data_IF_316785228046
#
_entry.id   IF_316785228046
#
_cell.length_a   1.000
_cell.length_b   1.000
_cell.length_c   1.000
_cell.angle_alpha   90.00
_cell.angle_beta   90.00
_cell.angle_gamma   90.00
#
_symmetry.space_group_name_H-M   'P 1'
#
loop_
_entity.id
_entity.type
_entity.pdbx_description
1 polymer ?
#
# COMPACT_ATOMS: atom_id res chain seq x y z
N UNK A 1 4.00 -20.59 1.18
CA UNK A 1 4.44 -19.70 2.25
C UNK A 1 4.67 -18.30 1.58
N UNK A 2 4.10 -17.04 2.44
CA UNK A 2 4.12 -15.89 2.21
C UNK A 2 5.39 -15.42 3.24
N UNK A 3 6.25 -14.89 2.43
CA UNK A 3 7.49 -14.12 3.44
C UNK A 3 6.75 -12.66 3.57
N UNK A 4 6.59 -12.33 4.60
CA UNK A 4 6.26 -10.98 5.09
C UNK A 4 7.45 -9.90 4.58
N UNK A 5 7.80 -8.83 4.47
CA UNK A 5 9.01 -7.78 4.34
C UNK A 5 8.69 -6.49 4.44
N UNK A 6 9.40 -5.46 4.97
CA UNK A 6 8.97 -4.31 5.49
C UNK A 6 9.20 -3.69 3.70
N UNK A 7 8.15 -2.53 3.14
CA UNK A 7 7.76 -1.95 2.11
C UNK A 7 9.14 -1.65 1.33
N UNK A 8 10.22 -0.86 1.93
CA UNK A 8 11.21 -0.34 1.50
C UNK A 8 11.79 -1.37 1.38
N UNK A 9 12.41 -2.49 1.78
CA UNK A 9 12.67 -3.57 1.32
C UNK A 9 12.70 -4.22 -0.43
N UNK A 10 11.08 -3.99 -0.63
CA UNK A 10 10.97 -4.21 -2.09
C UNK A 10 11.21 -2.77 -3.32
N UNK A 11 11.97 -2.25 -2.85
CA UNK A 11 12.32 -0.80 -3.33
C UNK A 11 11.07 0.10 -4.12
N UNK A 12 11.78 1.57 -4.83
CA UNK A 12 10.71 2.75 -4.61
C UNK A 12 10.01 2.07 -6.04
N UNK A 13 10.35 1.66 -6.68
CA UNK A 13 9.31 1.11 -7.48
C UNK A 13 8.11 -0.16 -7.22
N UNK A 14 8.21 -0.37 -5.87
CA UNK A 14 6.93 -1.03 -5.59
C UNK A 14 5.71 -0.21 -4.99
N UNK A 15 6.15 1.37 -4.66
CA UNK A 15 5.36 2.24 -4.02
C UNK A 15 3.91 2.23 -4.63
N UNK A 16 3.82 2.34 -6.29
CA UNK A 16 2.69 2.44 -6.35
C UNK A 16 1.88 1.30 -6.67
N UNK A 17 2.39 -0.13 -6.57
CA UNK A 17 1.78 -1.19 -6.41
C UNK A 17 1.31 -1.27 -5.02
N UNK A 18 1.82 -1.15 -3.80
CA UNK A 18 1.34 -0.84 -2.61
C UNK A 18 0.08 -0.23 -2.14
N UNK A 19 0.27 1.20 -2.78
CA UNK A 19 -0.82 1.94 -2.59
C UNK A 19 -1.75 1.76 -3.22
N UNK A 20 -1.98 0.99 -4.37
CA UNK A 20 -3.29 0.21 -5.06
C UNK A 20 -3.91 -0.68 -4.20
N UNK A 21 -2.75 -1.40 -3.18
CA UNK A 21 -3.34 -2.33 -2.37
C UNK A 21 -4.66 -1.80 -1.61
N UNK A 22 -3.44 -0.59 -0.77
CA UNK A 22 -3.95 0.09 -0.01
C UNK A 22 -5.04 1.07 -0.25
N UNK A 23 -5.24 1.47 -1.07
CA UNK A 23 -6.78 2.25 -1.53
C UNK A 23 -7.97 1.12 -1.85
N UNK A 24 -7.48 -0.08 -2.60
CA UNK A 24 -8.47 -0.92 -2.37
C UNK A 24 -8.67 -1.66 -1.63
N UNK A 25 -8.18 -1.63 -0.31
CA UNK A 25 -8.38 -2.24 1.07
C UNK A 25 -9.40 -1.20 1.81
N UNK A 26 -9.20 0.19 1.67
CA UNK A 26 -9.85 0.98 2.09
C UNK A 26 -10.64 2.07 1.40
N UNK A 27 -10.89 1.59 0.12
CA UNK A 27 -11.53 2.53 -0.46
C UNK A 27 -13.24 3.29 0.07
N UNK A 28 -13.68 2.25 0.73
CA UNK A 28 -14.79 2.74 1.26
C UNK A 28 -14.71 3.74 2.26
N UNK A 29 -13.72 3.59 2.98
CA UNK A 29 -13.24 4.67 3.59
C UNK A 29 -13.05 6.32 2.78
N UNK A 30 -12.66 6.62 1.69
CA UNK A 30 -12.56 7.67 1.31
C UNK A 30 -13.17 8.11 0.21
N UNK A 31 -14.64 7.15 -0.13
CA UNK A 31 -15.48 7.53 -0.75
C UNK A 31 -16.07 9.30 -0.85
N UNK A 32 -15.40 10.21 -0.06
CA UNK A 32 -16.13 11.60 0.24
C UNK A 32 -15.04 12.23 -1.11
N UNK A 33 -13.55 11.38 -1.26
CA UNK A 33 -12.85 12.38 -2.06
C UNK A 33 -12.72 12.11 -3.45
N UNK A 34 -12.53 10.41 -3.52
CA UNK A 34 -13.42 10.19 -5.13
C UNK A 34 -13.59 8.54 -4.87
N UNK A 35 -14.19 7.81 -6.16
CA UNK A 35 -14.56 6.55 -5.72
C UNK A 35 -13.28 5.79 -7.11
N UNK A 36 -12.61 6.05 -7.80
CA UNK A 36 -12.10 6.08 -8.70
C UNK A 36 -10.54 5.90 -7.35
N UNK A 37 -10.19 4.41 -7.83
CA UNK A 37 -9.03 3.66 -7.14
C UNK A 37 -7.62 4.47 -7.60
N UNK A 38 -7.48 4.38 -8.75
CA UNK A 38 -6.64 5.35 -9.55
C UNK A 38 -6.45 6.77 -9.00
N UNK A 39 -7.28 8.05 -8.72
CA UNK A 39 -7.53 8.97 -8.53
C UNK A 39 -6.79 9.18 -7.07
N UNK A 40 -7.35 8.25 -6.40
CA UNK A 40 -7.57 7.81 -5.00
C UNK A 40 -5.29 7.40 -4.87
N UNK A 41 -5.06 6.29 -6.36
CA UNK A 41 -3.70 5.93 -5.43
C UNK A 41 -2.75 7.37 -5.86
N UNK A 42 -2.98 7.88 -7.54
CA UNK A 42 -2.36 8.99 -7.66
C UNK A 42 -2.26 10.40 -5.98
N UNK A 43 -3.27 10.53 -5.59
CA UNK A 43 -3.37 11.32 -4.61
C UNK A 43 -2.84 10.64 -3.30
N UNK A 44 -2.25 9.58 -3.17
CA UNK A 44 -2.21 9.22 -1.76
C UNK A 44 -0.64 8.49 -1.97
N UNK A 45 -0.30 8.06 -2.88
CA UNK A 45 1.03 6.98 -3.05
C UNK A 45 2.22 7.77 -2.45
N UNK A 46 2.47 9.33 -2.81
CA UNK A 46 3.67 9.56 -1.95
C UNK A 46 3.63 10.21 -0.37
N UNK A 47 2.42 9.91 0.09
CA UNK A 47 2.41 9.92 1.38
C UNK A 47 2.54 8.80 2.13
N UNK A 48 2.43 7.58 1.76
CA UNK A 48 3.00 6.22 2.27
C UNK A 48 4.70 6.16 2.37
N UNK A 49 4.97 6.30 3.94
CA UNK A 49 6.22 5.50 4.04
C UNK A 49 6.33 4.24 4.13
N UNK A 50 7.45 3.86 3.58
CA UNK A 50 7.23 2.28 2.97
C UNK A 50 8.14 1.90 4.02
N UNK A 51 8.43 2.41 5.10
CA UNK A 51 9.77 1.67 6.45
C UNK A 51 8.45 1.77 7.37
N UNK A 52 7.74 1.99 7.33
CA UNK A 52 6.18 2.04 7.89
C UNK A 52 5.05 0.79 7.83
N UNK A 53 5.38 0.30 6.54
CA UNK A 53 4.24 -0.86 5.59
C UNK A 53 5.11 -2.17 6.12
N UNK A 54 4.55 -3.08 5.90
CA UNK A 54 4.96 -4.49 6.19
C UNK A 54 3.98 -5.32 5.05
N UNK A 55 3.95 -5.62 4.06
CA UNK A 55 3.90 -6.60 2.75
C UNK A 55 4.01 -7.91 2.69
N UNK A 56 2.48 -8.13 2.29
CA UNK A 56 2.18 -9.71 2.27
C UNK A 56 2.52 -9.68 0.76
N UNK A 57 3.53 -10.32 -0.01
CA UNK A 57 3.85 -10.64 -1.54
C UNK A 57 2.96 -12.19 -1.70
N UNK A 58 2.49 -12.31 -2.91
CA UNK A 58 1.85 -13.51 -3.64
C UNK A 58 2.76 -13.18 -4.91
N UNK A 59 3.21 -14.77 -5.09
CA UNK A 59 3.45 -14.18 -6.88
C UNK A 59 4.72 -12.96 -7.04
N UNK A 60 5.05 -12.65 -6.14
CA UNK A 60 5.72 -11.48 -6.23
C UNK A 60 5.37 -10.09 -6.10
N UNK A 61 3.90 -9.95 -5.91
CA UNK A 61 3.17 -8.60 -6.30
C UNK A 61 2.66 -8.39 -4.87
N UNK A 62 2.15 -7.73 -4.31
CA UNK A 62 1.91 -7.02 -2.89
C UNK A 62 -0.02 -7.56 -3.26
N UNK A 63 0.31 -8.45 -2.11
CA UNK A 63 -1.08 -8.74 -2.05
C UNK A 63 -1.74 -8.69 -0.67
N UNK A 64 -1.20 -8.26 0.42
CA UNK A 64 -1.72 -7.61 1.74
C UNK A 64 -0.80 -6.61 2.29
N UNK A 65 -1.10 -5.93 3.43
CA UNK A 65 0.02 -4.91 3.87
C UNK A 65 -1.40 -4.80 5.13
N UNK A 66 -0.07 -4.29 6.01
CA UNK A 66 0.03 -3.88 7.76
C UNK A 66 0.54 -2.46 8.13
N UNK A 67 0.38 -1.35 8.75
CA UNK A 67 1.36 -0.33 9.19
C UNK A 67 1.31 -0.97 10.86
N UNK A 68 2.51 -0.07 10.53
CA UNK A 68 2.74 -0.33 12.44
C UNK A 68 3.75 1.12 12.43
N UNK A 69 3.08 1.83 13.22
CA UNK A 69 3.16 3.30 13.83
C UNK A 69 3.66 2.97 15.73
N UNK A 70 4.73 3.54 15.84
CA UNK A 70 5.15 3.85 17.22
C UNK A 70 5.42 5.41 17.30
N UNK A 71 4.73 5.59 18.72
CA UNK A 71 5.03 6.98 19.26
C UNK A 71 5.55 6.92 20.81
#
# INVERSE_FOLDING_TARGET
MVVIERGDKLGEGSRRRITEVYVRSFVQDFVAFSRDTGDLADAFEHMLLLDRFYIAPVDGEPAGLASLTEG
#
